data_IF_080896430203
#
_entry.id   IF_080896430203
#
_cell.length_a   1.000
_cell.length_b   1.000
_cell.length_c   1.000
_cell.angle_alpha   90.00
_cell.angle_beta   90.00
_cell.angle_gamma   90.00
#
_symmetry.space_group_name_H-M   'P 1'
#
loop_
_entity.id
_entity.type
_entity.pdbx_description
1 polymer ?
#
# COMPACT_ATOMS: atom_id res chain seq x y z
N UNK A 1 -13.84 -12.64 -5.46
CA UNK A 1 -14.20 -12.82 -4.62
C UNK A 1 -14.26 -11.79 -3.55
N UNK A 2 -15.36 -11.22 -3.33
CA UNK A 2 -15.15 -10.27 -2.37
C UNK A 2 -14.27 -10.35 -0.84
N UNK A 3 -13.28 -10.07 -0.58
CA UNK A 3 -12.35 -10.05 0.68
C UNK A 3 -12.96 -9.29 1.80
N UNK A 4 -13.90 -9.89 2.94
CA UNK A 4 -14.57 -9.50 3.68
C UNK A 4 -13.48 -8.85 4.80
N UNK A 5 -12.55 -7.86 4.46
CA UNK A 5 -11.25 -7.34 5.30
C UNK A 5 -11.75 -7.02 6.68
N UNK A 6 -12.22 -7.93 7.38
CA UNK A 6 -12.42 -8.10 8.89
C UNK A 6 -11.53 -7.56 9.98
N UNK A 7 -9.82 -7.57 9.29
CA UNK A 7 -8.73 -7.88 10.30
C UNK A 7 -7.71 -6.98 8.66
N UNK A 8 -7.15 -6.38 9.62
CA UNK A 8 -6.12 -5.40 8.91
C UNK A 8 -4.51 -5.27 9.46
N UNK A 9 -3.38 -4.95 8.60
CA UNK A 9 -2.22 -4.59 9.51
C UNK A 9 -2.63 -2.96 8.96
N UNK A 10 -1.79 -2.10 10.18
CA UNK A 10 -1.93 -0.84 10.12
C UNK A 10 -0.45 -0.64 8.85
N UNK A 11 -0.94 0.60 8.39
CA UNK A 11 0.31 1.19 8.09
C UNK A 11 1.28 1.59 8.47
N UNK A 12 2.70 1.08 8.65
CA UNK A 12 3.94 1.67 9.16
C UNK A 12 5.12 1.93 8.69
N UNK A 13 5.38 3.37 8.38
CA UNK A 13 6.23 3.75 7.77
C UNK A 13 7.92 2.97 8.72
N UNK A 14 8.94 2.50 7.49
CA UNK A 14 10.14 2.09 7.97
C UNK A 14 9.82 0.47 8.08
N UNK A 15 8.76 0.40 8.32
CA UNK A 15 7.97 -1.33 8.76
C UNK A 15 7.03 -1.92 7.99
N UNK A 16 6.55 -1.43 7.21
CA UNK A 16 4.96 -2.20 6.24
C UNK A 16 5.95 -2.20 4.94
N UNK A 17 7.16 -2.77 4.98
CA UNK A 17 7.59 -2.52 3.42
C UNK A 17 7.23 -3.61 2.26
N UNK A 18 7.38 -4.22 1.37
CA UNK A 18 7.03 -5.42 0.62
C UNK A 18 7.50 -6.40 1.35
N UNK A 19 8.97 -6.33 1.82
CA UNK A 19 9.52 -7.87 2.67
C UNK A 19 8.71 -8.57 3.87
N UNK A 20 8.17 -7.11 4.51
CA UNK A 20 7.49 -7.41 5.94
C UNK A 20 6.13 -7.90 5.08
N UNK A 21 5.20 -6.96 3.86
CA UNK A 21 3.96 -7.74 3.90
C UNK A 21 3.83 -8.77 3.36
N UNK A 22 4.88 -9.45 2.73
CA UNK A 22 5.28 -11.21 2.78
C UNK A 22 5.51 -11.71 3.27
N UNK A 23 6.07 -11.57 4.65
CA UNK A 23 6.28 -12.26 5.61
C UNK A 23 4.88 -12.37 6.58
N UNK A 24 4.11 -11.26 6.04
CA UNK A 24 2.67 -11.14 6.82
C UNK A 24 1.89 -12.17 5.91
N UNK A 25 1.75 -12.29 4.66
CA UNK A 25 0.93 -13.07 4.10
C UNK A 25 1.39 -14.72 3.76
N UNK A 26 2.67 -14.89 4.90
CA UNK A 26 3.16 -16.21 4.84
C UNK A 26 2.26 -16.79 5.86
N UNK A 27 1.77 -15.86 7.32
CA UNK A 27 0.69 -15.94 8.42
C UNK A 27 -0.65 -16.18 7.94
N UNK A 28 -0.80 -15.09 6.90
CA UNK A 28 -2.64 -15.30 6.57
C UNK A 28 -2.66 -14.96 4.87
N UNK A 29 -3.84 -15.75 4.61
CA UNK A 29 -4.17 -15.10 2.99
C UNK A 29 -5.62 -14.11 3.29
N UNK A 30 -5.74 -13.86 4.09
CA UNK A 30 -7.10 -12.96 4.01
C UNK A 30 -6.71 -11.75 4.72
N UNK A 31 -6.07 -11.68 5.36
CA UNK A 31 -5.79 -10.27 6.32
C UNK A 31 -5.29 -8.72 5.39
N UNK A 32 -5.89 -7.85 5.38
CA UNK A 32 -5.78 -6.93 4.56
C UNK A 32 -4.72 -6.16 4.67
N UNK A 33 -3.20 -6.14 3.79
CA UNK A 33 -2.26 -5.69 4.28
C UNK A 33 -2.58 -4.10 3.66
N UNK A 34 -1.78 -2.95 4.31
CA UNK A 34 -1.55 -2.10 3.96
C UNK A 34 0.28 -1.75 3.33
N UNK A 35 0.40 -1.20 2.42
CA UNK A 35 1.40 -0.49 1.74
C UNK A 35 1.68 1.04 3.02
N UNK A 36 3.32 1.01 3.60
CA UNK A 36 3.91 2.59 3.98
C UNK A 36 2.71 3.88 3.18
N UNK A 37 2.70 4.40 3.76
CA UNK A 37 2.44 5.65 3.00
C UNK A 37 3.25 6.53 2.04
N UNK A 38 2.34 6.64 1.04
CA UNK A 38 3.74 7.62 0.07
C UNK A 38 3.24 8.45 -0.31
N UNK A 39 3.75 9.78 -0.38
CA UNK A 39 3.24 11.18 -0.42
C UNK A 39 3.11 11.47 -2.02
N UNK A 40 2.16 12.19 -2.60
CA UNK A 40 1.60 12.38 -4.04
C UNK A 40 2.76 12.97 -4.41
N UNK A 41 3.53 13.73 -3.70
CA UNK A 41 4.94 14.36 -4.55
C UNK A 41 5.85 13.33 -4.59
N UNK A 42 6.07 12.03 -3.65
CA UNK A 42 7.23 11.09 -4.14
C UNK A 42 6.53 10.69 -5.44
N UNK A 43 5.16 10.53 -5.54
CA UNK A 43 4.90 9.56 -7.08
C UNK A 43 4.73 10.22 -8.10
N UNK A 44 4.56 11.75 -7.91
CA UNK A 44 4.10 12.62 -9.02
C UNK A 44 6.17 13.11 -9.55
N UNK A 45 6.62 13.38 -8.47
CA UNK A 45 7.77 13.77 -8.59
C UNK A 45 9.30 13.37 -8.62
N UNK A 46 8.95 11.88 -7.66
CA UNK A 46 10.08 11.10 -7.71
C UNK A 46 10.32 10.46 -8.70
N UNK A 47 11.24 9.88 -8.50
CA UNK A 47 12.26 9.12 -9.34
C UNK A 47 12.06 7.46 -8.78
N UNK A 48 11.78 6.81 -7.78
CA UNK A 48 12.03 5.91 -6.92
C UNK A 48 10.68 5.16 -7.56
N UNK A 49 10.18 3.54 -7.12
CA UNK A 49 9.41 3.13 -7.61
C UNK A 49 8.94 2.75 -6.16
N UNK A 50 8.16 3.73 -5.39
CA UNK A 50 7.07 3.80 -4.64
C UNK A 50 6.01 2.92 -4.81
N UNK A 51 5.76 2.65 -6.04
CA UNK A 51 4.48 1.83 -6.12
C UNK A 51 4.77 0.44 -6.50
N UNK A 52 5.84 -0.44 -5.82
CA UNK A 52 6.07 -1.58 -6.55
C UNK A 52 5.42 -2.69 -5.53
N UNK A 53 4.94 -3.45 -6.06
CA UNK A 53 4.27 -4.65 -5.13
C UNK A 53 4.56 -6.01 -5.75
N UNK A 54 4.23 -7.08 -4.92
CA UNK A 54 4.00 -8.12 -5.87
C UNK A 54 2.53 -9.05 -5.30
N UNK A 55 2.18 -9.93 -6.62
CA UNK A 55 1.31 -10.56 -6.73
C UNK A 55 1.04 -11.52 -5.28
N UNK A 56 1.46 -12.21 -4.89
CA UNK A 56 1.15 -12.60 -3.22
C UNK A 56 1.09 -12.06 -2.07
N UNK A 57 0.97 -10.61 -2.09
CA UNK A 57 0.71 -9.62 -1.13
C UNK A 57 -0.94 -9.26 -1.21
N UNK A 58 -1.56 -9.79 -2.56
CA UNK A 58 -3.15 -9.44 -2.25
C UNK A 58 -3.91 -10.24 -0.99
N UNK A 59 -4.88 -9.69 -0.30
CA UNK A 59 -5.37 -8.49 -0.64
C UNK A 59 -4.33 -7.50 0.06
N UNK A 60 -3.96 -5.98 -0.83
CA UNK A 60 -3.10 -5.18 -0.05
C UNK A 60 -4.06 -3.97 -0.95
N UNK A 61 -3.69 -2.99 0.50
CA UNK A 61 -3.97 -1.35 -0.03
C UNK A 61 -3.17 -0.12 -0.06
N UNK A 62 -3.17 0.34 -1.03
CA UNK A 62 -2.10 1.79 -0.85
C UNK A 62 -2.51 2.36 -0.20
N UNK A 63 -1.69 3.15 0.73
CA UNK A 63 -1.67 4.49 1.40
C UNK A 63 -1.14 5.82 1.05
N UNK A 64 -1.94 6.99 0.28
CA UNK A 64 -1.66 7.68 -0.15
C UNK A 64 -1.54 9.12 0.96
N UNK A 65 -0.50 10.06 0.98
CA UNK A 65 -0.70 10.99 1.70
C UNK A 65 0.12 12.09 0.68
N UNK A 66 -1.31 13.04 1.57
CA UNK A 66 -1.20 15.34 0.64
C UNK A 66 -2.45 15.38 1.40
N UNK A 67 -2.22 17.16 0.37
CA UNK A 67 -3.96 17.51 1.15
C UNK A 67 -4.43 18.04 -0.38
N UNK A 68 -3.83 17.89 -1.49
CA UNK A 68 -4.13 18.71 -2.59
C UNK A 68 -5.00 17.51 -3.05
N UNK A 69 -6.61 17.64 -3.55
CA UNK A 69 -7.44 16.59 -3.70
C UNK A 69 -7.06 16.55 -5.19
N UNK A 70 -6.63 17.03 -6.18
CA UNK A 70 -6.30 17.09 -7.54
C UNK A 70 -5.48 15.73 -7.75
N UNK A 71 -3.84 15.72 -7.07
CA UNK A 71 -3.33 14.88 -7.04
C UNK A 71 -3.08 13.69 -6.19
N UNK A 72 -4.37 13.66 -4.93
CA UNK A 72 -4.55 12.54 -4.63
C UNK A 72 -5.27 11.77 -5.84
N UNK A 73 -6.53 12.15 -6.69
CA UNK A 73 -7.00 11.73 -7.34
C UNK A 73 -6.40 11.14 -8.48
N UNK A 74 -4.80 11.79 -8.86
CA UNK A 74 -4.15 11.23 -9.90
C UNK A 74 -3.76 10.26 -9.36
N UNK A 75 -3.33 10.26 -8.22
CA UNK A 75 -2.25 8.99 -7.51
C UNK A 75 -2.96 7.82 -7.69
N UNK A 76 -4.44 7.89 -7.18
CA UNK A 76 -4.76 7.02 -7.21
C UNK A 76 -5.48 6.27 -8.06
N UNK A 77 -5.18 6.72 -9.11
CA UNK A 77 -5.34 5.87 -10.56
C UNK A 77 -4.25 5.37 -11.32
N UNK A 78 -3.18 5.98 -10.69
CA UNK A 78 -2.23 5.54 -11.89
C UNK A 78 -1.98 3.76 -11.31
#
# INVERSE_FOLDING_TARGET
MTHSCRLSVAPMLDWTDRHCRYFHRLMTKETLLYTEMVTTGAIIHGKGDFLAYNEEEHPLALQLGGSNPEDLAKCAKL
#
